data_IF_476928129394
#
_entry.id   IF_476928129394
#
_cell.length_a   1.000
_cell.length_b   1.000
_cell.length_c   1.000
_cell.angle_alpha   90.00
_cell.angle_beta   90.00
_cell.angle_gamma   90.00
#
_symmetry.space_group_name_H-M   'P 1'
#
loop_
_entity.id
_entity.type
_entity.pdbx_description
1 polymer ?
2 non-polymer ?
3 non-polymer ?
4 water ?
#
# COMPACT_ATOMS: atom_id res chain seq x y z
N UNK A 1 2.46 19.64 -29.03
CA UNK A 1 2.20 18.24 -29.34
C UNK A 1 3.44 17.39 -29.30
N UNK A 2 3.48 16.44 -28.36
CA UNK A 2 4.62 15.55 -28.21
C UNK A 2 4.22 14.10 -28.46
N UNK A 3 5.19 13.28 -28.84
CA UNK A 3 4.97 11.86 -29.00
C UNK A 3 5.60 11.10 -27.84
N UNK A 4 4.76 10.59 -26.94
CA UNK A 4 5.21 9.98 -25.71
C UNK A 4 4.95 8.48 -25.65
N UNK A 5 5.88 7.77 -25.04
CA UNK A 5 5.72 6.34 -24.79
C UNK A 5 5.61 6.10 -23.29
N UNK A 6 4.59 5.35 -22.88
CA UNK A 6 4.41 5.05 -21.47
C UNK A 6 4.49 3.54 -21.22
N UNK A 7 5.54 3.13 -20.54
CA UNK A 7 5.73 1.73 -20.18
C UNK A 7 4.81 1.38 -19.01
N UNK A 8 4.17 0.21 -19.10
CA UNK A 8 3.20 -0.27 -18.12
C UNK A 8 2.01 0.69 -18.02
N UNK A 9 1.40 0.98 -19.17
CA UNK A 9 0.29 1.92 -19.23
C UNK A 9 -1.00 1.35 -18.65
N UNK A 10 -1.01 0.05 -18.38
CA UNK A 10 -2.19 -0.58 -17.79
C UNK A 10 -2.19 -0.44 -16.27
N UNK A 11 -1.03 -0.12 -15.70
CA UNK A 11 -0.92 0.13 -14.28
C UNK A 11 -1.74 1.35 -13.90
N UNK A 12 -2.05 1.48 -12.62
CA UNK A 12 -2.90 2.57 -12.15
C UNK A 12 -2.24 3.92 -12.40
N UNK A 13 -0.94 4.01 -12.14
CA UNK A 13 -0.20 5.25 -12.38
C UNK A 13 -0.01 5.48 -13.87
N UNK A 14 0.27 4.40 -14.59
CA UNK A 14 0.51 4.46 -16.02
C UNK A 14 -0.64 5.04 -16.81
N UNK A 15 -1.85 4.55 -16.57
CA UNK A 15 -3.01 5.02 -17.31
C UNK A 15 -3.45 6.39 -16.82
N UNK A 16 -3.08 6.72 -15.59
CA UNK A 16 -3.31 8.07 -15.08
C UNK A 16 -2.54 9.06 -15.93
N UNK A 17 -1.28 8.74 -16.20
CA UNK A 17 -0.42 9.58 -17.02
C UNK A 17 -0.88 9.59 -18.49
N UNK A 18 -1.27 8.42 -18.99
CA UNK A 18 -1.78 8.31 -20.36
C UNK A 18 -3.01 9.18 -20.55
N UNK A 19 -3.99 9.01 -19.68
CA UNK A 19 -5.25 9.76 -19.76
C UNK A 19 -5.01 11.27 -19.68
N UNK A 20 -4.08 11.67 -18.82
CA UNK A 20 -3.74 13.08 -18.68
C UNK A 20 -3.04 13.60 -19.93
N UNK A 21 -2.07 12.85 -20.42
CA UNK A 21 -1.30 13.25 -21.60
C UNK A 21 -2.15 13.29 -22.86
N UNK A 22 -3.11 12.36 -22.95
CA UNK A 22 -4.02 12.32 -24.09
C UNK A 22 -4.90 13.57 -24.12
N UNK A 23 -5.37 13.95 -22.95
CA UNK A 23 -6.21 15.10 -22.78
C UNK A 23 -5.49 16.36 -23.23
N UNK A 24 -4.20 16.43 -22.99
CA UNK A 24 -3.37 17.58 -23.35
C UNK A 24 -3.21 17.68 -24.86
N UNK A 25 -3.41 16.55 -25.55
CA UNK A 25 -3.38 16.53 -27.01
C UNK A 25 -2.19 15.80 -27.61
N UNK A 26 -1.35 15.22 -26.76
CA UNK A 26 -0.18 14.48 -27.23
C UNK A 26 -0.57 13.13 -27.80
N UNK A 27 0.22 12.61 -28.73
CA UNK A 27 -0.02 11.26 -29.25
C UNK A 27 0.77 10.24 -28.43
N UNK A 28 0.03 9.39 -27.72
CA UNK A 28 0.64 8.50 -26.73
C UNK A 28 0.65 7.04 -27.20
N UNK A 29 1.82 6.44 -27.14
CA UNK A 29 1.97 5.01 -27.40
C UNK A 29 2.04 4.26 -26.09
N UNK A 30 1.17 3.27 -25.91
CA UNK A 30 1.18 2.44 -24.72
C UNK A 30 2.00 1.18 -24.94
N UNK A 31 3.02 0.98 -24.12
CA UNK A 31 3.79 -0.25 -24.15
C UNK A 31 3.34 -1.12 -22.99
N UNK A 32 2.64 -2.19 -23.30
CA UNK A 32 1.97 -3.01 -22.29
C UNK A 32 2.27 -4.51 -22.46
N UNK A 33 1.81 -5.30 -21.51
CA UNK A 33 2.02 -6.74 -21.53
C UNK A 33 0.75 -7.49 -21.88
N UNK A 34 -0.39 -6.94 -21.50
CA UNK A 34 -1.68 -7.55 -21.81
C UNK A 34 -2.57 -6.58 -22.59
N UNK A 35 -3.87 -6.86 -22.62
CA UNK A 35 -4.81 -6.02 -23.37
C UNK A 35 -4.81 -4.59 -22.85
N UNK A 36 -4.91 -3.63 -23.77
CA UNK A 36 -4.85 -2.22 -23.40
C UNK A 36 -6.13 -1.74 -22.76
N UNK A 37 -6.03 -1.30 -21.50
CA UNK A 37 -7.16 -0.74 -20.79
C UNK A 37 -7.08 0.79 -20.77
N UNK A 38 -5.93 1.32 -21.17
CA UNK A 38 -5.73 2.77 -21.18
C UNK A 38 -6.39 3.42 -22.39
N UNK A 39 -6.37 4.76 -22.42
CA UNK A 39 -6.99 5.51 -23.50
C UNK A 39 -6.01 5.78 -24.63
N UNK A 40 -4.93 5.02 -24.66
CA UNK A 40 -3.80 5.32 -25.55
C UNK A 40 -4.11 5.05 -27.02
N UNK A 41 -3.47 5.82 -27.91
CA UNK A 41 -3.69 5.68 -29.32
C UNK A 41 -3.15 4.39 -29.91
N UNK A 42 -1.85 4.23 -29.81
CA UNK A 42 -1.23 3.02 -30.35
C UNK A 42 -0.64 2.14 -29.25
N UNK A 43 -0.70 0.83 -29.46
CA UNK A 43 -0.27 -0.11 -28.45
C UNK A 43 0.85 -1.01 -28.95
N UNK A 44 1.91 -1.12 -28.15
CA UNK A 44 2.94 -2.10 -28.38
C UNK A 44 2.84 -3.16 -27.29
N UNK A 45 2.24 -4.30 -27.60
CA UNK A 45 2.18 -5.38 -26.64
C UNK A 45 3.47 -6.17 -26.69
N UNK A 46 4.32 -5.95 -25.70
CA UNK A 46 5.66 -6.51 -25.70
C UNK A 46 6.18 -6.55 -24.27
N UNK A 47 7.02 -7.52 -23.96
CA UNK A 47 7.65 -7.57 -22.65
C UNK A 47 8.66 -6.45 -22.55
N UNK A 48 8.64 -5.75 -21.43
CA UNK A 48 9.50 -4.59 -21.19
C UNK A 48 10.97 -4.84 -21.53
N UNK A 49 11.51 -5.94 -21.04
CA UNK A 49 12.93 -6.23 -21.18
C UNK A 49 13.27 -6.86 -22.54
N UNK A 50 12.30 -6.85 -23.44
CA UNK A 50 12.52 -7.32 -24.79
C UNK A 50 12.44 -6.15 -25.78
N UNK A 51 12.31 -4.95 -25.24
CA UNK A 51 12.27 -3.74 -26.05
C UNK A 51 13.60 -3.49 -26.75
N UNK A 52 13.52 -2.92 -27.94
CA UNK A 52 14.71 -2.56 -28.70
C UNK A 52 14.76 -1.05 -28.90
N UNK A 53 15.87 -0.55 -29.45
CA UNK A 53 15.97 0.86 -29.76
C UNK A 53 14.92 1.26 -30.80
N UNK A 54 14.68 0.37 -31.75
CA UNK A 54 13.68 0.62 -32.78
C UNK A 54 12.26 0.73 -32.22
N UNK A 55 12.07 0.22 -31.01
CA UNK A 55 10.79 0.37 -30.32
C UNK A 55 10.65 1.75 -29.70
N UNK A 56 11.77 2.34 -29.30
CA UNK A 56 11.74 3.60 -28.57
C UNK A 56 12.20 4.80 -29.40
N UNK A 57 12.54 4.56 -30.66
CA UNK A 57 12.85 5.66 -31.57
C UNK A 57 11.57 6.37 -31.99
N UNK A 58 11.66 7.67 -32.25
CA UNK A 58 10.51 8.44 -32.67
C UNK A 58 9.64 8.87 -31.49
N UNK A 59 10.27 9.13 -30.35
CA UNK A 59 9.55 9.64 -29.18
C UNK A 59 10.26 10.85 -28.59
N UNK A 60 9.49 11.87 -28.22
CA UNK A 60 10.05 13.03 -27.54
C UNK A 60 10.47 12.67 -26.13
N UNK A 61 9.67 11.80 -25.50
CA UNK A 61 9.96 11.35 -24.15
C UNK A 61 9.37 9.98 -23.88
N UNK A 62 10.05 9.20 -23.03
CA UNK A 62 9.57 7.90 -22.61
C UNK A 62 9.34 7.89 -21.10
N UNK A 63 8.10 7.61 -20.69
CA UNK A 63 7.75 7.61 -19.28
C UNK A 63 7.53 6.19 -18.77
N UNK A 64 8.38 5.75 -17.85
CA UNK A 64 8.24 4.42 -17.28
C UNK A 64 7.46 4.47 -15.97
N UNK A 65 6.30 3.81 -15.99
CA UNK A 65 5.48 3.65 -14.79
C UNK A 65 5.53 2.21 -14.34
N UNK A 66 6.66 1.56 -14.62
CA UNK A 66 6.87 0.15 -14.29
C UNK A 66 6.75 -0.11 -12.79
N UNK A 67 5.97 -1.13 -12.45
CA UNK A 67 5.82 -1.55 -11.07
C UNK A 67 5.95 -3.06 -10.94
N UNK A 68 6.81 -3.50 -10.03
CA UNK A 68 7.07 -4.93 -9.85
C UNK A 68 5.84 -5.68 -9.38
N UNK A 69 5.45 -6.69 -10.16
CA UNK A 69 4.25 -7.49 -9.88
C UNK A 69 4.45 -8.38 -8.66
N UNK A 70 5.65 -8.91 -8.49
CA UNK A 70 5.97 -9.73 -7.32
C UNK A 70 7.21 -9.20 -6.60
N UNK A 71 7.27 -9.38 -5.27
CA UNK A 71 8.39 -8.95 -4.42
C UNK A 71 9.74 -9.53 -4.84
N UNK A 72 9.75 -10.71 -5.45
CA UNK A 72 11.01 -11.30 -5.92
C UNK A 72 11.39 -10.75 -7.29
N UNK A 73 10.50 -9.99 -7.90
CA UNK A 73 10.79 -9.32 -9.15
C UNK A 73 11.10 -7.85 -8.92
N UNK A 74 11.15 -7.43 -7.66
CA UNK A 74 11.53 -6.06 -7.31
C UNK A 74 12.89 -5.63 -7.87
N UNK A 75 13.88 -6.54 -7.95
CA UNK A 75 15.14 -6.10 -8.59
C UNK A 75 15.03 -5.69 -10.05
N UNK A 76 13.88 -5.93 -10.69
CA UNK A 76 13.70 -5.57 -12.09
C UNK A 76 13.64 -4.06 -12.30
N UNK A 77 13.42 -3.31 -11.21
CA UNK A 77 13.46 -1.85 -11.26
C UNK A 77 14.83 -1.38 -11.72
N UNK A 78 15.87 -1.99 -11.17
CA UNK A 78 17.24 -1.64 -11.53
C UNK A 78 17.55 -2.11 -12.94
N UNK A 79 17.15 -3.33 -13.26
CA UNK A 79 17.43 -3.91 -14.57
C UNK A 79 16.74 -3.09 -15.66
N UNK A 80 15.58 -2.53 -15.34
CA UNK A 80 14.84 -1.71 -16.31
C UNK A 80 15.63 -0.45 -16.65
N UNK A 81 16.23 0.16 -15.62
CA UNK A 81 17.07 1.34 -15.81
C UNK A 81 18.25 1.02 -16.73
N UNK A 82 18.94 -0.07 -16.44
CA UNK A 82 20.08 -0.50 -17.23
C UNK A 82 19.66 -0.72 -18.68
N UNK A 83 18.48 -1.30 -18.86
CA UNK A 83 17.93 -1.55 -20.19
C UNK A 83 17.60 -0.25 -20.93
N UNK A 84 16.87 0.63 -20.26
CA UNK A 84 16.45 1.88 -20.87
C UNK A 84 17.64 2.76 -21.23
N UNK A 85 18.66 2.75 -20.38
CA UNK A 85 19.89 3.48 -20.66
C UNK A 85 20.53 2.99 -21.95
N UNK A 86 20.59 1.67 -22.10
CA UNK A 86 21.12 1.04 -23.29
C UNK A 86 20.37 1.46 -24.52
N UNK A 87 19.09 1.75 -24.38
CA UNK A 87 18.22 2.06 -25.51
C UNK A 87 18.17 3.54 -25.83
N UNK A 88 18.30 4.38 -24.80
CA UNK A 88 18.04 5.80 -24.96
C UNK A 88 19.28 6.70 -24.87
N UNK A 89 20.33 6.23 -24.21
CA UNK A 89 21.56 7.03 -24.08
C UNK A 89 22.14 7.35 -25.45
N UNK A 90 22.67 8.56 -25.60
CA UNK A 90 23.17 9.02 -26.88
C UNK A 90 22.13 9.83 -27.62
N UNK A 91 20.87 9.44 -27.47
CA UNK A 91 19.76 10.17 -28.10
C UNK A 91 19.35 11.33 -27.20
N UNK A 92 18.52 12.22 -27.72
CA UNK A 92 18.14 13.41 -26.97
C UNK A 92 16.82 13.19 -26.23
N UNK A 93 16.24 12.01 -26.45
CA UNK A 93 14.96 11.65 -25.83
C UNK A 93 14.99 11.71 -24.30
N UNK A 94 13.93 12.27 -23.72
CA UNK A 94 13.79 12.34 -22.27
C UNK A 94 13.25 11.04 -21.71
N UNK A 95 13.77 10.65 -20.55
CA UNK A 95 13.33 9.41 -19.91
C UNK A 95 12.88 9.68 -18.48
N UNK A 96 11.57 9.73 -18.27
CA UNK A 96 11.00 10.01 -16.95
C UNK A 96 10.63 8.73 -16.23
N UNK A 97 10.87 8.72 -14.92
CA UNK A 97 10.56 7.55 -14.11
C UNK A 97 9.57 7.91 -13.00
N UNK A 98 8.50 7.13 -12.90
CA UNK A 98 7.61 7.23 -11.75
C UNK A 98 8.29 6.56 -10.56
N UNK A 99 8.78 7.36 -9.63
CA UNK A 99 9.62 6.84 -8.57
C UNK A 99 8.92 6.63 -7.24
N UNK A 100 9.71 6.64 -6.17
CA UNK A 100 9.19 6.49 -4.83
C UNK A 100 9.56 7.67 -3.95
N UNK A 101 8.89 7.80 -2.81
CA UNK A 101 9.16 8.89 -1.89
C UNK A 101 10.24 8.52 -0.88
N UNK A 102 10.47 7.22 -0.72
CA UNK A 102 11.40 6.72 0.27
C UNK A 102 12.84 7.20 0.11
N UNK A 103 13.19 7.63 -1.09
CA UNK A 103 14.56 8.02 -1.40
C UNK A 103 14.80 9.51 -1.22
N UNK A 104 13.76 10.23 -0.80
CA UNK A 104 13.86 11.66 -0.53
C UNK A 104 14.77 11.90 0.67
N UNK A 105 15.62 12.93 0.58
CA UNK A 105 16.48 13.32 1.69
C UNK A 105 15.69 14.03 2.78
N UNK A 106 16.06 13.80 4.04
CA UNK A 106 15.35 14.38 5.16
C UNK A 106 15.62 15.87 5.35
N UNK A 107 16.80 16.33 4.93
CA UNK A 107 17.15 17.75 5.08
C UNK A 107 18.26 18.17 4.12
N UNK A 108 18.71 19.41 4.28
CA UNK A 108 19.68 20.03 3.36
C UNK A 108 21.06 19.39 3.42
N UNK A 109 21.34 18.66 4.50
CA UNK A 109 22.63 18.00 4.64
C UNK A 109 22.77 16.87 3.62
N UNK A 110 21.62 16.30 3.23
CA UNK A 110 21.56 15.24 2.23
C UNK A 110 22.45 14.05 2.56
N UNK A 111 22.43 13.63 3.83
CA UNK A 111 23.19 12.48 4.27
C UNK A 111 22.29 11.28 4.49
N UNK A 112 21.07 11.55 4.97
CA UNK A 112 20.12 10.50 5.29
C UNK A 112 18.82 10.65 4.48
N UNK A 113 18.25 9.54 4.10
CA UNK A 113 17.03 9.50 3.33
C UNK A 113 15.93 8.85 4.11
N UNK A 114 14.69 9.08 3.75
CA UNK A 114 13.51 8.69 4.52
C UNK A 114 13.50 7.22 4.75
N UNK A 115 14.04 6.53 3.79
CA UNK A 115 14.19 5.11 3.77
C UNK A 115 14.99 4.63 4.96
N UNK A 116 15.96 5.42 5.36
CA UNK A 116 16.94 5.06 6.36
C UNK A 116 16.59 5.35 7.81
N UNK A 117 15.48 5.99 8.08
CA UNK A 117 15.04 6.38 9.41
C UNK A 117 14.59 5.16 10.20
N UNK A 118 14.81 5.18 11.53
CA UNK A 118 14.47 4.06 12.41
C UNK A 118 12.98 3.68 12.37
N UNK A 119 12.12 4.62 12.05
CA UNK A 119 10.67 4.36 12.08
C UNK A 119 10.08 3.99 10.73
N UNK A 120 10.89 3.96 9.68
CA UNK A 120 10.41 3.59 8.36
C UNK A 120 9.93 2.14 8.37
N UNK A 121 8.64 1.91 8.09
CA UNK A 121 7.98 0.61 8.21
C UNK A 121 8.64 -0.49 7.38
N UNK A 122 8.86 -1.64 8.01
CA UNK A 122 9.54 -2.77 7.39
C UNK A 122 8.91 -3.19 6.06
N UNK A 123 7.59 -3.24 6.02
CA UNK A 123 6.88 -3.73 4.85
C UNK A 123 7.03 -2.83 3.63
N UNK A 124 7.50 -1.59 3.84
CA UNK A 124 7.69 -0.66 2.74
C UNK A 124 9.10 -0.74 2.20
N UNK A 125 10.02 -1.23 3.03
CA UNK A 125 11.43 -1.26 2.70
C UNK A 125 11.81 -1.99 1.39
N UNK A 126 11.19 -3.15 1.09
CA UNK A 126 11.59 -3.81 -0.16
C UNK A 126 11.34 -2.97 -1.41
N UNK A 127 10.15 -2.38 -1.54
CA UNK A 127 9.87 -1.52 -2.68
C UNK A 127 10.71 -0.25 -2.65
N UNK A 128 10.79 0.37 -1.47
CA UNK A 128 11.51 1.62 -1.28
C UNK A 128 13.00 1.46 -1.61
N UNK A 129 13.55 0.31 -1.24
CA UNK A 129 14.96 0.04 -1.51
C UNK A 129 15.21 -0.14 -3.00
N UNK A 130 14.31 -0.88 -3.65
CA UNK A 130 14.42 -1.11 -5.09
C UNK A 130 14.30 0.20 -5.85
N UNK A 131 13.43 1.08 -5.39
CA UNK A 131 13.23 2.37 -6.03
C UNK A 131 14.37 3.33 -5.72
N UNK A 132 15.03 3.11 -4.58
CA UNK A 132 16.20 3.91 -4.22
C UNK A 132 17.43 3.46 -5.00
N UNK A 133 17.60 2.14 -5.13
CA UNK A 133 18.65 1.58 -5.96
C UNK A 133 18.48 2.02 -7.40
N UNK A 134 17.22 2.11 -7.81
CA UNK A 134 16.83 2.55 -9.13
C UNK A 134 17.34 3.97 -9.40
N UNK A 135 17.10 4.87 -8.45
CA UNK A 135 17.53 6.26 -8.57
C UNK A 135 19.05 6.38 -8.51
N UNK A 136 19.68 5.60 -7.64
CA UNK A 136 21.13 5.65 -7.49
C UNK A 136 21.83 5.23 -8.79
N UNK A 137 21.24 4.29 -9.51
CA UNK A 137 21.81 3.81 -10.76
C UNK A 137 21.69 4.86 -11.86
N UNK A 138 20.61 5.63 -11.83
CA UNK A 138 20.38 6.67 -12.82
C UNK A 138 21.43 7.78 -12.75
N UNK A 139 21.86 8.13 -11.55
CA UNK A 139 22.83 9.22 -11.39
C UNK A 139 24.16 8.93 -12.07
N UNK A 140 24.45 7.65 -12.29
CA UNK A 140 25.69 7.25 -12.94
C UNK A 140 25.55 7.28 -14.46
N UNK A 141 24.32 7.46 -14.94
CA UNK A 141 24.07 7.52 -16.38
C UNK A 141 24.29 8.94 -16.90
N UNK A 142 25.52 9.22 -17.30
CA UNK A 142 25.91 10.56 -17.72
C UNK A 142 25.23 11.02 -19.01
N UNK A 143 25.16 10.13 -19.99
CA UNK A 143 24.64 10.48 -21.30
C UNK A 143 23.15 10.16 -21.47
N UNK A 144 22.42 10.18 -20.35
CA UNK A 144 20.99 9.92 -20.36
C UNK A 144 20.22 11.11 -19.81
N UNK A 145 19.26 11.60 -20.58
CA UNK A 145 18.42 12.71 -20.14
C UNK A 145 17.27 12.21 -19.25
N UNK A 146 17.61 11.82 -18.02
CA UNK A 146 16.65 11.21 -17.12
C UNK A 146 16.04 12.21 -16.14
N UNK A 147 14.84 11.90 -15.66
CA UNK A 147 14.22 12.67 -14.61
C UNK A 147 13.39 11.75 -13.71
N UNK A 148 13.85 11.60 -12.46
CA UNK A 148 13.18 10.79 -11.47
C UNK A 148 12.09 11.61 -10.79
N UNK A 149 10.85 11.14 -10.87
CA UNK A 149 9.73 11.90 -10.32
C UNK A 149 9.14 11.23 -9.08
N UNK A 150 9.64 11.63 -7.91
CA UNK A 150 9.16 11.10 -6.64
C UNK A 150 7.76 11.62 -6.32
N UNK A 151 6.87 10.72 -5.91
CA UNK A 151 5.54 11.11 -5.44
C UNK A 151 5.61 11.49 -3.97
N UNK A 152 4.46 11.81 -3.37
CA UNK A 152 4.43 12.12 -1.95
C UNK A 152 4.50 10.83 -1.14
N UNK A 153 4.61 10.97 0.18
CA UNK A 153 4.67 9.81 1.06
C UNK A 153 3.41 8.97 0.93
N UNK A 154 2.26 9.63 1.01
CA UNK A 154 0.99 8.96 0.80
C UNK A 154 0.55 9.16 -0.65
N UNK A 155 0.67 8.14 -1.46
CA UNK A 155 0.37 8.17 -2.88
C UNK A 155 -0.91 7.39 -3.12
N UNK A 156 -1.94 8.07 -3.52
CA UNK A 156 -3.28 7.50 -3.53
C UNK A 156 -3.87 7.35 -4.93
N UNK A 157 -4.08 6.10 -5.37
CA UNK A 157 -4.60 5.72 -6.70
C UNK A 157 -5.85 6.47 -7.13
N UNK A 158 -6.93 6.34 -6.37
CA UNK A 158 -8.18 6.99 -6.75
C UNK A 158 -8.47 8.20 -5.89
N UNK A 159 -7.41 8.88 -5.46
CA UNK A 159 -7.54 10.09 -4.69
C UNK A 159 -8.18 11.20 -5.50
N UNK A 160 -8.76 12.17 -4.80
CA UNK A 160 -9.42 13.30 -5.43
C UNK A 160 -8.46 14.13 -6.27
N UNK A 161 -8.88 14.45 -7.50
CA UNK A 161 -8.09 15.32 -8.37
C UNK A 161 -8.31 16.78 -7.98
N UNK A 162 -7.40 17.31 -7.16
CA UNK A 162 -7.54 18.67 -6.67
C UNK A 162 -7.12 19.70 -7.72
N UNK A 163 -6.11 19.35 -8.51
CA UNK A 163 -5.60 20.24 -9.53
C UNK A 163 -4.52 21.17 -9.01
N UNK A 164 -4.33 21.19 -7.70
CA UNK A 164 -3.32 22.05 -7.10
C UNK A 164 -2.23 21.24 -6.41
N UNK A 165 -1.06 21.19 -7.03
CA UNK A 165 0.06 20.44 -6.49
C UNK A 165 1.25 21.35 -6.19
N UNK A 166 2.24 20.81 -5.51
CA UNK A 166 3.49 21.52 -5.28
C UNK A 166 4.66 20.79 -5.91
N UNK A 167 5.47 21.53 -6.67
CA UNK A 167 6.69 20.98 -7.23
C UNK A 167 7.86 21.25 -6.29
N UNK A 168 8.48 20.18 -5.80
CA UNK A 168 9.65 20.33 -4.93
C UNK A 168 10.86 19.65 -5.56
N UNK A 169 11.93 19.51 -4.79
CA UNK A 169 13.17 18.97 -5.32
C UNK A 169 13.63 17.70 -4.64
N UNK A 170 14.91 17.67 -4.33
CA UNK A 170 15.58 16.48 -3.80
C UNK A 170 15.21 16.20 -2.35
N UNK A 171 14.67 17.22 -1.67
CA UNK A 171 14.45 17.16 -0.23
C UNK A 171 12.98 16.98 0.12
N UNK A 172 12.70 16.15 1.13
CA UNK A 172 11.35 15.93 1.61
C UNK A 172 10.65 17.23 1.98
N UNK A 173 9.43 17.39 1.46
CA UNK A 173 8.66 18.62 1.60
C UNK A 173 7.22 18.28 1.99
N UNK A 174 6.59 19.15 2.76
CA UNK A 174 5.19 18.99 3.11
C UNK A 174 4.41 20.21 2.63
N UNK A 175 3.09 20.17 2.72
CA UNK A 175 2.30 21.38 2.49
C UNK A 175 2.18 22.14 3.80
N UNK A 176 1.32 23.16 3.84
CA UNK A 176 1.18 24.02 5.00
C UNK A 176 0.62 23.29 6.23
N UNK A 177 0.04 22.10 6.01
CA UNK A 177 -0.53 21.32 7.09
C UNK A 177 0.50 20.32 7.62
N UNK A 178 1.69 20.31 7.02
CA UNK A 178 2.73 19.38 7.42
C UNK A 178 2.48 17.98 6.89
N UNK A 179 1.66 17.89 5.85
CA UNK A 179 1.25 16.61 5.30
C UNK A 179 1.87 16.37 3.92
N UNK A 180 2.28 15.14 3.65
CA UNK A 180 2.80 14.77 2.35
C UNK A 180 1.93 13.71 1.70
N UNK A 181 0.99 14.15 0.85
CA UNK A 181 0.11 13.23 0.14
C UNK A 181 -0.17 13.77 -1.26
N UNK A 182 -0.53 12.88 -2.18
CA UNK A 182 -0.97 13.30 -3.50
C UNK A 182 -1.73 12.17 -4.22
N UNK A 183 -2.72 12.55 -5.02
CA UNK A 183 -3.48 11.58 -5.80
C UNK A 183 -2.72 11.21 -7.06
N UNK A 184 -3.06 10.07 -7.65
CA UNK A 184 -2.46 9.66 -8.92
C UNK A 184 -2.79 10.68 -10.00
N UNK A 185 -4.00 11.21 -9.95
CA UNK A 185 -4.45 12.21 -10.92
C UNK A 185 -3.61 13.49 -10.85
N UNK A 186 -3.47 14.06 -9.65
CA UNK A 186 -2.67 15.27 -9.47
C UNK A 186 -1.20 15.04 -9.81
N UNK A 187 -0.71 13.84 -9.51
CA UNK A 187 0.66 13.46 -9.83
C UNK A 187 0.89 13.44 -11.34
N UNK A 188 -0.07 12.88 -12.07
CA UNK A 188 0.01 12.84 -13.53
C UNK A 188 0.07 14.26 -14.09
N UNK A 189 -0.74 15.15 -13.54
CA UNK A 189 -0.74 16.55 -13.96
C UNK A 189 0.64 17.16 -13.81
N UNK A 190 1.26 16.95 -12.65
CA UNK A 190 2.58 17.49 -12.40
C UNK A 190 3.64 16.89 -13.30
N UNK A 191 3.53 15.59 -13.56
CA UNK A 191 4.51 14.89 -14.39
C UNK A 191 4.44 15.36 -15.85
N UNK A 192 3.23 15.53 -16.37
CA UNK A 192 3.06 16.00 -17.74
C UNK A 192 3.47 17.47 -17.87
N UNK A 193 3.31 18.23 -16.80
CA UNK A 193 3.78 19.62 -16.78
C UNK A 193 5.29 19.66 -16.95
N UNK A 194 5.98 18.73 -16.31
CA UNK A 194 7.44 18.63 -16.45
C UNK A 194 7.82 18.16 -17.85
N UNK A 195 6.87 17.54 -18.55
CA UNK A 195 7.10 17.13 -19.94
C UNK A 195 6.94 18.31 -20.88
N UNK A 196 5.89 19.09 -20.67
CA UNK A 196 5.63 20.28 -21.47
C UNK A 196 6.58 21.42 -21.11
N UNK A 197 6.69 21.71 -19.82
CA UNK A 197 7.50 22.84 -19.35
C UNK A 197 8.64 22.32 -18.46
N UNK A 198 9.58 21.60 -19.04
CA UNK A 198 10.48 20.87 -18.19
C UNK A 198 11.85 21.38 -18.04
N UNK A 199 12.12 21.94 -16.90
CA UNK A 199 13.46 22.34 -16.57
C UNK A 199 14.43 21.19 -16.37
N UNK A 200 13.99 20.18 -15.64
CA UNK A 200 14.86 19.36 -14.83
C UNK A 200 15.43 18.11 -15.43
N UNK A 201 16.60 18.23 -15.99
CA UNK A 201 17.23 17.13 -16.70
C UNK A 201 18.37 16.54 -15.87
N UNK A 202 18.42 15.21 -15.82
CA UNK A 202 19.41 14.48 -15.02
C UNK A 202 19.33 14.84 -13.54
N UNK A 203 18.11 14.95 -13.02
CA UNK A 203 17.91 15.20 -11.60
C UNK A 203 16.53 14.71 -11.17
N UNK A 204 16.29 14.67 -9.86
CA UNK A 204 15.00 14.24 -9.35
C UNK A 204 14.14 15.38 -8.84
N UNK A 205 12.87 15.37 -9.24
CA UNK A 205 11.89 16.27 -8.68
C UNK A 205 10.90 15.47 -7.83
N UNK A 206 10.11 16.18 -7.03
CA UNK A 206 9.09 15.54 -6.21
C UNK A 206 7.77 16.31 -6.29
N UNK A 207 6.67 15.59 -6.12
CA UNK A 207 5.34 16.18 -6.25
C UNK A 207 4.48 15.92 -5.01
N UNK A 208 3.56 16.85 -4.72
CA UNK A 208 2.69 16.70 -3.56
C UNK A 208 1.51 17.66 -3.64
N UNK A 209 0.44 17.34 -2.92
CA UNK A 209 -0.81 18.10 -3.00
C UNK A 209 -0.73 19.48 -2.34
N UNK A 210 -1.58 20.39 -2.81
CA UNK A 210 -1.73 21.75 -2.27
C UNK A 210 -0.50 22.60 -2.52
N UNK B 1 -15.50 -25.99 20.82
CA UNK B 1 -14.69 -25.67 19.67
C UNK B 1 -15.47 -25.02 18.54
N UNK B 2 -14.80 -24.19 17.75
CA UNK B 2 -15.44 -23.50 16.65
C UNK B 2 -14.75 -23.81 15.33
N UNK B 3 -15.38 -23.39 14.24
CA UNK B 3 -14.79 -23.59 12.92
C UNK B 3 -14.36 -22.25 12.35
N UNK B 4 -13.05 -22.06 12.22
CA UNK B 4 -12.50 -20.77 11.86
C UNK B 4 -11.71 -20.79 10.55
N UNK B 5 -11.84 -19.72 9.78
CA UNK B 5 -11.03 -19.51 8.59
C UNK B 5 -10.19 -18.26 8.77
N UNK B 6 -8.91 -18.35 8.39
CA UNK B 6 -8.01 -17.21 8.54
C UNK B 6 -7.35 -16.86 7.21
N UNK B 7 -7.62 -15.64 6.74
CA UNK B 7 -7.02 -15.14 5.51
C UNK B 7 -5.63 -14.58 5.84
N UNK B 8 -4.67 -14.87 4.95
CA UNK B 8 -3.27 -14.47 5.14
C UNK B 8 -2.68 -15.11 6.39
N UNK B 9 -2.92 -16.41 6.56
CA UNK B 9 -2.46 -17.12 7.74
C UNK B 9 -0.95 -17.31 7.77
N UNK B 10 -0.29 -17.07 6.64
CA UNK B 10 1.17 -17.17 6.56
C UNK B 10 1.87 -15.95 7.16
N UNK B 11 1.18 -14.81 7.19
CA UNK B 11 1.74 -13.59 7.74
C UNK B 11 1.93 -13.70 9.24
N UNK B 12 2.73 -12.80 9.81
CA UNK B 12 3.04 -12.85 11.23
C UNK B 12 1.79 -12.76 12.10
N UNK B 13 0.89 -11.86 11.76
CA UNK B 13 -0.34 -11.66 12.53
C UNK B 13 -1.25 -12.88 12.44
N UNK B 14 -1.56 -13.29 11.22
CA UNK B 14 -2.44 -14.43 11.00
C UNK B 14 -1.93 -15.72 11.59
N UNK B 15 -0.62 -15.93 11.54
CA UNK B 15 -0.02 -17.15 12.05
C UNK B 15 -0.14 -17.24 13.57
N UNK B 16 0.07 -16.09 14.24
CA UNK B 16 -0.10 -16.04 15.70
C UNK B 16 -1.54 -16.33 16.09
N UNK B 17 -2.48 -15.86 15.27
CA UNK B 17 -3.89 -16.11 15.48
C UNK B 17 -4.21 -17.60 15.31
N UNK B 18 -3.75 -18.18 14.20
CA UNK B 18 -4.00 -19.58 13.93
C UNK B 18 -3.43 -20.47 15.04
N UNK B 19 -2.20 -20.19 15.44
CA UNK B 19 -1.54 -20.99 16.47
C UNK B 19 -2.29 -20.93 17.81
N UNK B 20 -2.80 -19.75 18.14
CA UNK B 20 -3.56 -19.58 19.37
C UNK B 20 -4.89 -20.35 19.29
N UNK B 21 -5.54 -20.26 18.13
CA UNK B 21 -6.83 -20.90 17.92
C UNK B 21 -6.72 -22.43 17.93
N UNK B 22 -5.63 -22.96 17.37
CA UNK B 22 -5.46 -24.40 17.25
C UNK B 22 -5.26 -25.07 18.62
N UNK B 23 -4.39 -24.51 19.44
CA UNK B 23 -4.08 -25.11 20.73
C UNK B 23 -5.27 -25.04 21.68
N UNK B 24 -6.23 -24.17 21.36
CA UNK B 24 -7.47 -24.12 22.13
C UNK B 24 -8.47 -25.17 21.62
N UNK B 25 -8.12 -25.84 20.53
CA UNK B 25 -8.93 -26.92 20.00
C UNK B 25 -9.99 -26.48 19.00
N UNK B 26 -9.67 -25.50 18.16
CA UNK B 26 -10.58 -25.05 17.13
C UNK B 26 -10.19 -25.63 15.77
N UNK B 27 -11.19 -25.84 14.91
CA UNK B 27 -10.95 -26.29 13.54
C UNK B 27 -10.58 -25.11 12.67
N UNK B 28 -9.32 -25.03 12.28
CA UNK B 28 -8.83 -23.85 11.57
C UNK B 28 -8.46 -24.14 10.12
N UNK B 29 -9.05 -23.37 9.21
CA UNK B 29 -8.70 -23.43 7.80
C UNK B 29 -7.91 -22.19 7.40
N UNK B 30 -6.73 -22.40 6.81
CA UNK B 30 -5.92 -21.30 6.35
C UNK B 30 -6.21 -20.98 4.89
N UNK B 31 -6.55 -19.72 4.62
CA UNK B 31 -6.75 -19.27 3.25
C UNK B 31 -5.54 -18.44 2.83
N UNK B 32 -4.63 -19.09 2.10
CA UNK B 32 -3.34 -18.50 1.79
C UNK B 32 -2.97 -18.62 0.31
N UNK B 33 -2.16 -17.68 -0.16
CA UNK B 33 -1.61 -17.71 -1.52
C UNK B 33 -0.62 -18.84 -1.78
N UNK B 34 0.25 -19.11 -0.81
CA UNK B 34 1.32 -20.08 -0.96
C UNK B 34 1.18 -21.22 0.05
N UNK B 35 2.26 -21.97 0.24
CA UNK B 35 2.27 -23.09 1.18
C UNK B 35 1.90 -22.63 2.58
N UNK B 36 1.04 -23.39 3.24
CA UNK B 36 0.62 -23.07 4.59
C UNK B 36 1.72 -23.32 5.62
N UNK B 37 2.18 -22.25 6.25
CA UNK B 37 3.23 -22.34 7.26
C UNK B 37 2.64 -22.32 8.67
N UNK B 38 1.36 -21.98 8.76
CA UNK B 38 0.66 -21.96 10.04
C UNK B 38 0.28 -23.37 10.49
N UNK B 39 -0.31 -23.46 11.68
CA UNK B 39 -0.68 -24.75 12.25
C UNK B 39 -2.08 -25.19 11.83
N UNK B 40 -2.67 -24.46 10.89
CA UNK B 40 -3.97 -24.83 10.36
C UNK B 40 -3.86 -26.13 9.56
N UNK B 41 -4.78 -27.07 9.81
CA UNK B 41 -4.71 -28.38 9.18
C UNK B 41 -5.50 -28.44 7.89
N UNK B 42 -6.31 -27.42 7.62
CA UNK B 42 -7.04 -27.32 6.37
C UNK B 42 -6.60 -26.08 5.59
N UNK B 43 -6.45 -26.25 4.28
CA UNK B 43 -5.91 -25.19 3.44
C UNK B 43 -6.81 -24.90 2.25
N UNK B 44 -6.99 -23.63 1.94
CA UNK B 44 -7.63 -23.21 0.69
C UNK B 44 -6.67 -22.28 -0.05
N UNK B 45 -6.06 -22.78 -1.13
CA UNK B 45 -5.02 -22.03 -1.83
C UNK B 45 -5.55 -21.06 -2.87
N UNK B 46 -6.12 -19.95 -2.39
CA UNK B 46 -6.57 -18.85 -3.24
C UNK B 46 -6.29 -17.55 -2.50
N UNK B 47 -6.28 -16.43 -3.21
CA UNK B 47 -6.32 -15.16 -2.52
C UNK B 47 -7.77 -14.73 -2.34
N UNK B 48 -7.96 -13.71 -1.51
CA UNK B 48 -9.29 -13.17 -1.17
C UNK B 48 -10.20 -13.03 -2.38
N UNK B 49 -9.72 -12.31 -3.39
CA UNK B 49 -10.59 -11.81 -4.45
C UNK B 49 -11.02 -12.86 -5.48
N UNK B 50 -10.86 -14.14 -5.14
CA UNK B 50 -11.45 -15.19 -5.95
C UNK B 50 -12.15 -16.21 -5.06
N UNK B 51 -12.20 -15.94 -3.76
CA UNK B 51 -13.03 -16.73 -2.86
C UNK B 51 -14.50 -16.63 -3.29
N UNK B 52 -15.18 -17.75 -3.34
CA UNK B 52 -16.60 -17.75 -3.69
C UNK B 52 -17.43 -17.77 -2.42
N UNK B 53 -18.74 -17.64 -2.57
CA UNK B 53 -19.64 -17.74 -1.42
C UNK B 53 -19.55 -19.11 -0.77
N UNK B 54 -19.38 -20.14 -1.60
CA UNK B 54 -19.26 -21.51 -1.12
C UNK B 54 -17.97 -21.75 -0.34
N UNK B 55 -16.91 -21.02 -0.69
CA UNK B 55 -15.64 -21.13 0.01
C UNK B 55 -15.74 -20.73 1.48
N UNK B 56 -16.58 -19.73 1.76
CA UNK B 56 -16.65 -19.16 3.11
C UNK B 56 -17.88 -19.60 3.88
N UNK B 57 -18.54 -20.66 3.40
CA UNK B 57 -19.72 -21.17 4.10
C UNK B 57 -19.30 -22.22 5.11
N UNK B 58 -20.14 -22.46 6.12
CA UNK B 58 -19.87 -23.47 7.12
C UNK B 58 -18.83 -23.09 8.16
N UNK B 59 -18.43 -21.82 8.20
CA UNK B 59 -17.51 -21.35 9.22
C UNK B 59 -18.24 -20.58 10.30
N UNK B 60 -17.81 -20.76 11.55
CA UNK B 60 -18.33 -19.98 12.66
C UNK B 60 -17.88 -18.52 12.54
N UNK B 61 -16.62 -18.35 12.16
CA UNK B 61 -16.06 -17.01 12.03
C UNK B 61 -14.95 -16.98 10.99
N UNK B 62 -14.77 -15.81 10.38
CA UNK B 62 -13.73 -15.60 9.39
C UNK B 62 -12.84 -14.43 9.81
N UNK B 63 -11.55 -14.69 9.98
CA UNK B 63 -10.61 -13.68 10.45
C UNK B 63 -9.68 -13.23 9.33
N UNK B 64 -9.73 -11.95 8.99
CA UNK B 64 -8.87 -11.43 7.94
C UNK B 64 -7.67 -10.70 8.53
N UNK B 65 -6.49 -11.28 8.33
CA UNK B 65 -5.24 -10.63 8.71
C UNK B 65 -4.53 -10.14 7.45
N UNK B 66 -5.33 -9.84 6.43
CA UNK B 66 -4.82 -9.43 5.13
C UNK B 66 -4.01 -8.14 5.20
N UNK B 67 -2.96 -8.07 4.40
CA UNK B 67 -2.11 -6.89 4.35
C UNK B 67 -1.62 -6.55 2.95
N UNK B 68 -1.55 -5.26 2.65
CA UNK B 68 -1.00 -4.78 1.39
C UNK B 68 -0.15 -3.55 1.67
N UNK B 69 1.01 -3.45 1.02
CA UNK B 69 2.00 -2.48 1.44
C UNK B 69 2.69 -1.75 0.29
N UNK B 70 1.95 -1.54 -0.80
CA UNK B 70 2.43 -0.70 -1.89
C UNK B 70 1.36 0.34 -2.21
N UNK B 71 1.76 1.48 -2.78
CA UNK B 71 0.78 2.52 -3.16
C UNK B 71 -0.36 1.98 -4.02
N UNK B 72 -0.05 1.06 -4.94
CA UNK B 72 -1.07 0.44 -5.78
C UNK B 72 -2.02 -0.46 -5.01
N UNK B 73 -1.49 -1.19 -4.02
CA UNK B 73 -2.25 -2.24 -3.35
C UNK B 73 -2.87 -1.84 -2.01
N UNK B 74 -2.38 -0.74 -1.43
CA UNK B 74 -2.93 -0.27 -0.15
C UNK B 74 -4.47 -0.13 -0.13
N UNK B 75 -5.08 0.35 -1.22
CA UNK B 75 -6.55 0.39 -1.22
C UNK B 75 -7.24 -0.97 -1.15
N UNK B 76 -6.51 -2.07 -1.29
CA UNK B 76 -7.12 -3.40 -1.27
C UNK B 76 -7.66 -3.76 0.11
N UNK B 77 -7.29 -3.00 1.13
CA UNK B 77 -7.85 -3.20 2.45
C UNK B 77 -9.36 -2.97 2.42
N UNK B 78 -9.76 -1.85 1.84
CA UNK B 78 -11.17 -1.52 1.72
C UNK B 78 -11.86 -2.40 0.67
N UNK B 79 -11.16 -2.72 -0.41
CA UNK B 79 -11.77 -3.54 -1.45
C UNK B 79 -12.06 -4.94 -0.93
N UNK B 80 -11.23 -5.41 0.00
CA UNK B 80 -11.43 -6.72 0.60
C UNK B 80 -12.70 -6.72 1.45
N UNK B 81 -13.00 -5.57 2.07
CA UNK B 81 -14.23 -5.42 2.85
C UNK B 81 -15.45 -5.57 1.97
N UNK B 82 -15.38 -5.01 0.76
CA UNK B 82 -16.44 -5.17 -0.23
C UNK B 82 -16.65 -6.64 -0.56
N UNK B 83 -15.54 -7.35 -0.77
CA UNK B 83 -15.58 -8.76 -1.14
C UNK B 83 -16.16 -9.61 -0.03
N UNK B 84 -15.62 -9.45 1.18
CA UNK B 84 -16.04 -10.25 2.32
C UNK B 84 -17.49 -9.97 2.70
N UNK B 85 -17.93 -8.72 2.53
CA UNK B 85 -19.33 -8.40 2.75
C UNK B 85 -20.21 -9.12 1.74
N UNK B 86 -19.78 -9.14 0.49
CA UNK B 86 -20.54 -9.81 -0.55
C UNK B 86 -20.68 -11.30 -0.25
N UNK B 87 -19.61 -11.91 0.25
CA UNK B 87 -19.60 -13.34 0.50
C UNK B 87 -20.26 -13.75 1.83
N UNK B 88 -20.43 -12.79 2.74
CA UNK B 88 -20.89 -13.14 4.08
C UNK B 88 -22.12 -12.37 4.57
N UNK B 89 -22.56 -11.36 3.83
CA UNK B 89 -23.76 -10.62 4.23
C UNK B 89 -24.97 -11.54 4.21
N UNK B 90 -25.87 -11.34 5.17
CA UNK B 90 -27.06 -12.17 5.27
C UNK B 90 -26.84 -13.37 6.17
N UNK B 91 -25.65 -13.97 6.07
CA UNK B 91 -25.29 -15.07 6.94
C UNK B 91 -24.96 -14.54 8.33
N UNK B 92 -24.91 -15.44 9.31
CA UNK B 92 -24.57 -15.03 10.68
C UNK B 92 -23.12 -15.38 11.02
N UNK B 93 -22.33 -15.61 9.98
CA UNK B 93 -20.90 -15.87 10.16
C UNK B 93 -20.18 -14.61 10.64
N UNK B 94 -19.47 -14.72 11.76
CA UNK B 94 -18.72 -13.59 12.27
C UNK B 94 -17.56 -13.27 11.35
N UNK B 95 -17.25 -11.98 11.22
CA UNK B 95 -16.13 -11.54 10.40
C UNK B 95 -15.23 -10.59 11.17
N UNK B 96 -14.03 -11.05 11.52
CA UNK B 96 -13.10 -10.25 12.28
C UNK B 96 -11.95 -9.75 11.40
N UNK B 97 -11.55 -8.50 11.62
CA UNK B 97 -10.44 -7.90 10.89
C UNK B 97 -9.32 -7.50 11.84
N UNK B 98 -8.09 -7.83 11.47
CA UNK B 98 -6.92 -7.33 12.18
C UNK B 98 -6.67 -5.90 11.69
N UNK B 99 -6.97 -4.93 12.54
CA UNK B 99 -6.94 -3.54 12.14
C UNK B 99 -5.69 -2.80 12.58
N UNK B 100 -5.80 -1.47 12.65
CA UNK B 100 -4.70 -0.63 13.08
C UNK B 100 -5.11 0.23 14.26
N UNK B 101 -4.12 0.79 14.95
CA UNK B 101 -4.38 1.62 16.13
C UNK B 101 -4.61 3.07 15.74
N UNK B 102 -4.21 3.42 14.50
CA UNK B 102 -4.26 4.79 14.03
C UNK B 102 -5.66 5.39 14.01
N UNK B 103 -6.67 4.55 13.84
CA UNK B 103 -8.06 5.00 13.71
C UNK B 103 -8.73 5.21 15.06
N UNK B 104 -8.03 4.86 16.15
CA UNK B 104 -8.57 5.02 17.49
C UNK B 104 -8.81 6.49 17.82
N UNK B 105 -9.90 6.76 18.54
CA UNK B 105 -10.23 8.14 18.91
C UNK B 105 -9.45 8.57 20.14
N UNK B 106 -9.06 9.85 20.19
CA UNK B 106 -8.21 10.33 21.28
C UNK B 106 -8.98 10.57 22.57
N UNK B 107 -10.26 10.94 22.46
CA UNK B 107 -11.09 11.20 23.64
C UNK B 107 -12.53 10.73 23.45
N UNK B 108 -13.38 11.06 24.41
CA UNK B 108 -14.74 10.56 24.46
C UNK B 108 -15.67 11.18 23.41
N UNK B 109 -15.25 12.30 22.82
CA UNK B 109 -16.04 12.93 21.77
C UNK B 109 -16.06 12.08 20.49
N UNK B 110 -15.07 11.19 20.37
CA UNK B 110 -14.97 10.30 19.21
C UNK B 110 -14.99 11.04 17.88
N UNK B 111 -14.17 12.07 17.75
CA UNK B 111 -14.04 12.79 16.49
C UNK B 111 -12.62 12.64 15.94
N UNK B 112 -11.67 13.25 16.65
CA UNK B 112 -10.27 13.20 16.27
C UNK B 112 -9.67 11.82 16.51
N UNK B 113 -9.03 11.27 15.49
CA UNK B 113 -8.33 10.00 15.62
C UNK B 113 -6.84 10.26 15.77
N UNK B 114 -6.09 9.25 16.22
CA UNK B 114 -4.65 9.39 16.41
C UNK B 114 -3.95 9.84 15.12
N UNK B 115 -4.36 9.27 13.99
CA UNK B 115 -3.73 9.60 12.71
C UNK B 115 -4.06 11.04 12.27
N UNK B 116 -5.02 11.66 12.93
CA UNK B 116 -5.40 13.03 12.62
C UNK B 116 -4.51 14.05 13.34
N UNK B 117 -3.83 13.64 14.41
CA UNK B 117 -3.03 14.57 15.22
C UNK B 117 -1.71 14.91 14.55
N UNK B 118 -1.24 16.15 14.71
CA UNK B 118 -0.01 16.62 14.07
C UNK B 118 1.26 15.87 14.49
N UNK B 119 1.21 15.14 15.59
CA UNK B 119 2.37 14.37 16.03
C UNK B 119 2.40 12.96 15.43
N UNK B 120 1.32 12.56 14.76
CA UNK B 120 1.28 11.24 14.14
C UNK B 120 2.28 11.19 12.99
N UNK B 121 3.23 10.25 13.05
CA UNK B 121 4.33 10.16 12.10
C UNK B 121 3.85 10.01 10.66
N UNK B 122 4.41 10.82 9.77
CA UNK B 122 3.98 10.90 8.38
C UNK B 122 4.13 9.58 7.66
N UNK B 123 5.20 8.85 7.96
CA UNK B 123 5.49 7.57 7.31
C UNK B 123 4.50 6.47 7.69
N UNK B 124 3.74 6.67 8.77
CA UNK B 124 2.76 5.69 9.20
C UNK B 124 1.40 5.94 8.55
N UNK B 125 1.26 7.09 7.92
CA UNK B 125 -0.04 7.51 7.39
C UNK B 125 -0.56 6.70 6.18
N UNK B 126 0.31 6.30 5.23
CA UNK B 126 -0.21 5.45 4.15
C UNK B 126 -0.99 4.22 4.64
N UNK B 127 -0.39 3.44 5.54
CA UNK B 127 -1.06 2.25 6.06
C UNK B 127 -2.20 2.59 7.02
N UNK B 128 -1.99 3.59 7.87
CA UNK B 128 -2.98 3.97 8.87
C UNK B 128 -4.28 4.45 8.22
N UNK B 129 -4.15 5.29 7.20
CA UNK B 129 -5.32 5.82 6.50
C UNK B 129 -6.05 4.71 5.73
N UNK B 130 -5.27 3.81 5.14
CA UNK B 130 -5.84 2.67 4.42
C UNK B 130 -6.69 1.82 5.36
N UNK B 131 -6.14 1.53 6.54
CA UNK B 131 -6.86 0.76 7.54
C UNK B 131 -8.01 1.54 8.14
N UNK B 132 -7.90 2.86 8.13
CA UNK B 132 -8.97 3.73 8.63
C UNK B 132 -10.14 3.79 7.65
N UNK B 133 -9.84 3.84 6.36
CA UNK B 133 -10.86 3.78 5.33
C UNK B 133 -11.56 2.42 5.37
N UNK B 134 -10.80 1.42 5.77
CA UNK B 134 -11.29 0.06 5.89
C UNK B 134 -12.37 -0.02 6.98
N UNK B 135 -12.06 0.53 8.15
CA UNK B 135 -13.01 0.54 9.25
C UNK B 135 -14.24 1.40 8.91
N UNK B 136 -14.00 2.55 8.29
CA UNK B 136 -15.08 3.45 7.91
C UNK B 136 -16.11 2.76 7.01
N UNK B 137 -15.62 2.03 6.01
CA UNK B 137 -16.47 1.28 5.09
C UNK B 137 -17.16 0.13 5.81
N UNK B 138 -16.42 -0.54 6.69
CA UNK B 138 -16.94 -1.69 7.42
C UNK B 138 -18.15 -1.32 8.28
N UNK B 139 -18.16 -0.09 8.80
CA UNK B 139 -19.28 0.38 9.60
C UNK B 139 -20.57 0.45 8.80
N UNK B 140 -20.43 0.59 7.48
CA UNK B 140 -21.58 0.65 6.58
C UNK B 140 -22.32 -0.69 6.52
N UNK B 141 -21.56 -1.78 6.53
CA UNK B 141 -22.12 -3.11 6.29
C UNK B 141 -23.01 -3.60 7.44
N UNK B 142 -24.27 -3.18 7.41
CA UNK B 142 -25.21 -3.49 8.48
C UNK B 142 -25.70 -4.94 8.46
N UNK B 143 -25.51 -5.62 7.32
CA UNK B 143 -25.92 -7.00 7.20
C UNK B 143 -24.75 -7.95 7.37
N UNK B 144 -23.70 -7.47 8.04
CA UNK B 144 -22.51 -8.26 8.30
C UNK B 144 -22.15 -8.24 9.77
N UNK B 145 -22.00 -9.42 10.37
CA UNK B 145 -21.54 -9.52 11.75
C UNK B 145 -20.04 -9.27 11.83
N UNK B 146 -19.66 -8.00 11.80
CA UNK B 146 -18.25 -7.63 11.74
C UNK B 146 -17.70 -7.24 13.10
N UNK B 147 -16.40 -7.44 13.28
CA UNK B 147 -15.71 -6.94 14.47
C UNK B 147 -14.31 -6.49 14.08
N UNK B 148 -14.08 -5.19 14.22
CA UNK B 148 -12.77 -4.60 13.93
C UNK B 148 -11.92 -4.64 15.19
N UNK B 149 -10.78 -5.32 15.12
CA UNK B 149 -9.92 -5.46 16.29
C UNK B 149 -8.62 -4.68 16.15
N UNK B 150 -8.61 -3.47 16.69
CA UNK B 150 -7.41 -2.62 16.68
C UNK B 150 -6.37 -3.11 17.68
N UNK B 151 -5.10 -3.12 17.26
CA UNK B 151 -4.00 -3.43 18.18
C UNK B 151 -3.57 -2.17 18.94
N UNK B 152 -2.49 -2.27 19.69
CA UNK B 152 -1.91 -1.12 20.35
C UNK B 152 -1.09 -0.32 19.35
N UNK B 153 -0.62 0.86 19.76
CA UNK B 153 0.21 1.70 18.90
C UNK B 153 1.53 1.00 18.61
N UNK B 154 2.07 0.32 19.62
CA UNK B 154 3.25 -0.51 19.43
C UNK B 154 2.84 -1.98 19.31
N UNK B 155 2.55 -2.41 18.10
CA UNK B 155 2.20 -3.80 17.81
C UNK B 155 3.47 -4.57 17.53
N UNK B 156 3.94 -5.34 18.51
CA UNK B 156 5.25 -5.97 18.42
C UNK B 156 5.19 -7.38 17.84
N UNK B 157 5.68 -7.54 16.60
CA UNK B 157 5.81 -8.89 16.06
C UNK B 157 6.88 -9.66 16.82
N UNK B 158 6.62 -10.92 17.11
CA UNK B 158 7.56 -11.78 17.83
C UNK B 158 7.89 -11.23 19.22
N UNK B 159 7.02 -10.37 19.74
CA UNK B 159 7.20 -9.82 21.06
C UNK B 159 6.91 -10.83 22.15
N UNK B 160 7.27 -10.50 23.39
CA UNK B 160 7.09 -11.40 24.50
C UNK B 160 5.61 -11.71 24.72
N UNK B 161 5.32 -12.98 24.96
CA UNK B 161 3.95 -13.42 25.19
C UNK B 161 3.57 -13.33 26.66
N UNK B 162 3.01 -12.20 27.05
CA UNK B 162 2.48 -12.05 28.41
C UNK B 162 1.06 -12.56 28.44
N UNK B 163 0.68 -13.21 29.54
CA UNK B 163 -0.65 -13.77 29.65
C UNK B 163 -1.74 -12.71 29.80
N UNK B 164 -1.33 -11.49 30.10
CA UNK B 164 -2.27 -10.43 30.41
C UNK B 164 -2.44 -9.39 29.30
N UNK B 165 -3.68 -8.97 29.08
CA UNK B 165 -3.99 -7.93 28.10
C UNK B 165 -5.20 -7.13 28.56
N UNK B 166 -5.38 -5.95 27.98
CA UNK B 166 -6.53 -5.11 28.30
C UNK B 166 -7.42 -4.95 27.09
N UNK B 167 -8.71 -5.27 27.25
CA UNK B 167 -9.67 -5.05 26.19
C UNK B 167 -10.35 -3.70 26.37
N UNK B 168 -10.26 -2.86 25.36
CA UNK B 168 -10.90 -1.55 25.39
C UNK B 168 -11.79 -1.37 24.17
N UNK B 169 -12.42 -0.19 24.07
CA UNK B 169 -13.35 0.08 22.99
C UNK B 169 -12.76 0.92 21.88
N UNK B 170 -13.52 1.94 21.46
CA UNK B 170 -13.12 2.78 20.33
C UNK B 170 -12.20 3.93 20.75
N UNK B 171 -12.12 4.18 22.05
CA UNK B 171 -11.26 5.25 22.57
C UNK B 171 -9.84 4.73 22.78
N UNK B 172 -8.86 5.52 22.36
CA UNK B 172 -7.45 5.16 22.58
C UNK B 172 -7.16 5.03 24.06
N UNK B 173 -6.55 3.91 24.43
CA UNK B 173 -6.36 3.58 25.84
C UNK B 173 -4.92 3.15 26.11
N UNK B 174 -4.37 3.61 27.23
CA UNK B 174 -3.07 3.17 27.70
C UNK B 174 -3.24 2.43 29.02
N UNK B 175 -2.26 1.61 29.40
CA UNK B 175 -2.35 0.89 30.66
C UNK B 175 -1.98 1.76 31.86
N UNK B 176 -1.83 1.13 33.02
CA UNK B 176 -1.56 1.83 34.27
C UNK B 176 -0.25 2.62 34.22
N UNK B 177 0.73 2.11 33.48
CA UNK B 177 2.01 2.77 33.35
C UNK B 177 2.02 3.78 32.20
N UNK B 178 0.91 3.86 31.47
CA UNK B 178 0.75 4.88 30.46
C UNK B 178 1.20 4.51 29.06
N UNK B 179 1.62 3.27 28.85
CA UNK B 179 2.07 2.85 27.53
C UNK B 179 1.00 2.08 26.77
N UNK B 180 1.09 2.14 25.44
CA UNK B 180 0.19 1.39 24.56
C UNK B 180 0.98 0.33 23.81
N UNK B 181 0.93 -0.91 24.30
CA UNK B 181 1.80 -1.96 23.78
C UNK B 181 1.10 -3.30 23.77
N UNK B 182 1.39 -4.11 22.75
CA UNK B 182 0.94 -5.50 22.73
C UNK B 182 1.72 -6.32 21.69
N UNK B 183 2.11 -7.53 22.08
CA UNK B 183 2.75 -8.45 21.17
C UNK B 183 1.69 -9.12 20.31
N UNK B 184 2.13 -9.80 19.25
CA UNK B 184 1.19 -10.51 18.39
C UNK B 184 0.51 -11.64 19.15
N UNK B 185 1.29 -12.32 19.99
CA UNK B 185 0.79 -13.44 20.78
C UNK B 185 -0.31 -13.03 21.74
N UNK B 186 -0.11 -11.91 22.43
CA UNK B 186 -1.11 -11.41 23.37
C UNK B 186 -2.37 -10.95 22.64
N UNK B 187 -2.18 -10.29 21.51
CA UNK B 187 -3.27 -9.86 20.64
C UNK B 187 -4.10 -11.05 20.18
N UNK B 188 -3.41 -12.15 19.86
CA UNK B 188 -4.07 -13.38 19.45
C UNK B 188 -4.94 -13.95 20.55
N UNK B 189 -4.43 -13.92 21.78
CA UNK B 189 -5.19 -14.37 22.94
C UNK B 189 -6.46 -13.53 23.08
N UNK B 190 -6.33 -12.22 22.91
CA UNK B 190 -7.45 -11.32 22.99
C UNK B 190 -8.48 -11.55 21.90
N UNK B 191 -8.01 -11.70 20.66
CA UNK B 191 -8.89 -11.91 19.51
C UNK B 191 -9.67 -13.21 19.65
N UNK B 192 -8.97 -14.29 20.01
CA UNK B 192 -9.61 -15.60 20.14
C UNK B 192 -10.58 -15.60 21.32
N UNK B 193 -10.22 -14.90 22.39
CA UNK B 193 -11.11 -14.71 23.53
C UNK B 193 -12.43 -14.09 23.08
N UNK B 194 -12.34 -13.12 22.18
CA UNK B 194 -13.51 -12.46 21.64
C UNK B 194 -14.37 -13.43 20.83
N UNK B 195 -13.73 -14.33 20.10
CA UNK B 195 -14.44 -15.36 19.34
C UNK B 195 -15.17 -16.33 20.27
N UNK B 196 -14.48 -16.76 21.32
CA UNK B 196 -15.06 -17.69 22.30
C UNK B 196 -16.15 -17.01 23.12
N UNK B 197 -15.92 -15.76 23.49
CA UNK B 197 -16.89 -15.00 24.27
C UNK B 197 -17.40 -13.82 23.46
N UNK B 198 -18.20 -14.12 22.45
CA UNK B 198 -18.74 -13.11 21.55
C UNK B 198 -19.59 -12.08 22.24
N UNK B 199 -19.19 -10.82 22.13
CA UNK B 199 -19.98 -9.72 22.65
C UNK B 199 -20.10 -8.62 21.60
N UNK B 200 -18.95 -8.17 21.12
CA UNK B 200 -18.87 -6.96 20.32
C UNK B 200 -19.09 -7.23 18.85
N UNK B 201 -20.34 -7.54 18.51
CA UNK B 201 -20.74 -7.70 17.12
C UNK B 201 -21.05 -6.33 16.53
N UNK B 202 -20.63 -6.12 15.28
CA UNK B 202 -20.75 -4.83 14.60
C UNK B 202 -20.13 -3.72 15.44
N UNK B 203 -18.96 -4.01 16.01
CA UNK B 203 -18.24 -3.06 16.86
C UNK B 203 -16.75 -3.09 16.60
N UNK B 204 -16.07 -2.00 16.93
CA UNK B 204 -14.62 -1.99 16.92
C UNK B 204 -14.09 -2.08 18.35
N UNK B 205 -13.16 -2.98 18.57
CA UNK B 205 -12.52 -3.09 19.87
C UNK B 205 -11.02 -2.88 19.75
N UNK B 206 -10.35 -2.73 20.88
CA UNK B 206 -8.91 -2.50 20.89
C UNK B 206 -8.25 -3.36 21.96
N UNK B 207 -7.00 -3.72 21.71
CA UNK B 207 -6.26 -4.58 22.63
C UNK B 207 -4.90 -3.99 22.97
N UNK B 208 -4.46 -4.21 24.21
CA UNK B 208 -3.14 -3.75 24.66
C UNK B 208 -2.72 -4.58 25.87
N UNK B 209 -1.42 -4.71 26.10
CA UNK B 209 -0.93 -5.52 27.21
C UNK B 209 -1.14 -4.80 28.53
N UNK B 210 -1.48 -5.55 29.58
CA UNK B 210 -1.71 -4.96 30.89
C UNK B 210 -0.39 -4.67 31.59
X LIG C 1 1.25 -3.43 -18.20
X LIG C 1 0.87 -2.28 -19.01
X LIG C 1 2.67 -3.72 -18.41
X LIG C 1 1.01 -3.14 -16.79
X LIG C 1 0.45 -4.60 -18.59
X LIG D 1 16.28 20.88 -3.36
X LIG E 1 -10.00 10.99 -1.66
X LIG F 1 -0.51 -15.58 2.33
X LIG F 1 0.30 -16.53 1.60
X LIG F 1 0.16 -14.33 2.14
X LIG F 1 -1.80 -15.39 1.74
X LIG F 1 -0.60 -15.86 3.73
X LIG G 1 -25.32 -5.43 2.03
X LIG G 1 -24.28 -5.14 1.04
X LIG G 1 -24.76 -5.32 3.37
X LIG G 1 -26.42 -4.47 1.88
X LIG G 1 -25.83 -6.78 1.81
X LIG H 1 -15.49 3.06 24.20
X LIG I 1 3.71 -22.27 -3.00
#
# INVERSE_FOLDING_TARGET
GMKLAVIAANGQAGKAIVEEAVKRGHEVTAIVRSENKSQAESIIKKDLFELTKDDLTGFDAVISAFGAYTPDTLPLHSKSIELFNQLLAGTQTRFLVVGGAGSLYIDETKTTRLLDTPDFPEEFKPLAKAQADELDLLRTKNNLNWTFVSPAVDFIPDGEKTGNYILAGEIFTTNEKGISQISYADYAIGLVDELEKGHHIKERISLLEK
GMKLAVIAANGQAGKAIVEEAVKRGHEVTAIVRSENKSQAESIIKKDLFELTKDDLTGFDAVISAFGAYTPDTLPLHSKSIELFNQLLAGTQTRFLVVGGAGSLYIDETKTTRLLDTPDFPEEFKPLAKAQADELDLLRTKNNLNWTFVSPAVDFIPDGEKTGNYILAGEIFTTNEKGISQISYADYAIGLVDELEKGHHIKERISLLEK
SO4 S O1 O2 O3 O4
CL CL
CL CL
SO4 S O1 O2 O3 O4
SO4 S O1 O2 O3 O4
CL CL
CL CL
#
